data_IF_881447639804
#
_entry.id   IF_881447639804
#
_cell.length_a   1.000
_cell.length_b   1.000
_cell.length_c   1.000
_cell.angle_alpha   90.00
_cell.angle_beta   90.00
_cell.angle_gamma   90.00
#
_symmetry.space_group_name_H-M   'P 1'
#
loop_
_entity.id
_entity.type
_entity.pdbx_description
1 polymer ?
#
# COMPACT_ATOMS: atom_id res chain seq x y z
N UNK A 1 3.45 14.97 -13.40
CA UNK A 1 2.28 13.43 -13.06
C UNK A 1 2.67 12.89 -14.34
N UNK A 2 2.63 11.50 -14.35
CA UNK A 2 2.31 10.99 -15.94
C UNK A 2 0.97 10.42 -15.72
N UNK A 3 -0.63 10.79 -16.62
CA UNK A 3 -1.52 10.37 -16.23
C UNK A 3 -1.41 9.09 -16.24
N UNK A 4 -1.00 7.70 -16.57
CA UNK A 4 -0.60 6.37 -16.82
C UNK A 4 -0.57 5.41 -15.21
N UNK A 5 -0.18 6.35 -14.52
CA UNK A 5 0.34 5.83 -12.71
C UNK A 5 -0.43 6.23 -12.16
N UNK A 6 -1.72 6.89 -12.40
CA UNK A 6 -2.65 7.35 -11.37
C UNK A 6 -3.60 6.86 -10.53
N UNK A 7 -3.49 5.73 -11.48
CA UNK A 7 -4.69 4.67 -10.51
C UNK A 7 -3.44 3.40 -10.38
N UNK A 8 -2.43 3.53 -10.12
CA UNK A 8 -1.23 2.44 -9.65
C UNK A 8 -1.73 2.24 -8.57
N UNK A 9 -1.93 1.16 -7.61
CA UNK A 9 -2.04 0.98 -6.10
C UNK A 9 -0.67 1.05 -5.36
N UNK A 10 -0.60 1.72 -4.46
CA UNK A 10 0.80 1.91 -3.70
C UNK A 10 0.80 1.42 -1.95
N UNK A 11 1.47 0.04 -2.21
CA UNK A 11 1.79 -0.23 -0.56
C UNK A 11 2.92 -0.09 0.07
N UNK A 12 3.11 0.36 1.13
CA UNK A 12 3.92 0.87 1.51
C UNK A 12 4.68 -0.52 2.92
N UNK A 13 5.57 -1.13 2.63
CA UNK A 13 6.07 -2.03 3.53
C UNK A 13 7.29 -1.32 4.36
N UNK A 14 6.95 -1.25 5.33
CA UNK A 14 8.40 -0.79 6.82
C UNK A 14 8.81 -1.78 7.86
N UNK A 15 9.60 -1.45 8.12
CA UNK A 15 10.29 -1.85 9.66
C UNK A 15 9.80 -1.08 10.46
N UNK A 16 9.60 0.67 10.46
CA UNK A 16 9.45 1.84 11.16
C UNK A 16 7.85 1.63 11.30
N UNK A 17 7.03 1.25 11.97
CA UNK A 17 5.67 1.45 11.90
C UNK A 17 4.90 2.58 13.52
N UNK A 18 6.03 3.75 13.62
CA UNK A 18 5.17 4.45 13.99
C UNK A 18 4.55 5.24 13.64
N UNK A 19 3.62 6.06 14.29
CA UNK A 19 2.42 7.07 13.56
C UNK A 19 2.77 8.06 12.72
N UNK A 20 4.03 8.88 13.04
CA UNK A 20 4.24 9.80 12.10
C UNK A 20 5.04 9.18 10.53
N UNK A 21 5.85 7.89 10.66
CA UNK A 21 6.06 7.34 9.02
C UNK A 21 4.85 6.84 8.51
N UNK A 22 3.74 6.35 9.14
CA UNK A 22 2.20 5.84 8.88
C UNK A 22 1.68 7.04 8.38
N UNK A 23 1.41 8.44 9.05
CA UNK A 23 0.87 9.41 8.26
C UNK A 23 1.91 10.43 7.15
N UNK A 24 3.10 10.29 6.98
CA UNK A 24 3.66 10.54 5.91
C UNK A 24 3.56 9.63 4.81
N UNK A 25 3.61 8.09 4.76
CA UNK A 25 3.44 7.39 3.55
C UNK A 25 1.78 7.60 3.07
N UNK A 26 0.50 7.72 3.89
CA UNK A 26 -0.38 8.15 3.07
C UNK A 26 -0.48 9.63 2.97
N UNK A 27 0.05 10.29 3.59
CA UNK A 27 0.07 12.20 3.08
C UNK A 27 0.97 11.88 1.80
N UNK A 28 1.58 10.85 1.39
CA UNK A 28 2.19 10.99 -0.25
C UNK A 28 1.79 10.38 -0.99
N UNK A 29 0.22 9.82 -0.65
CA UNK A 29 -0.32 9.10 -1.53
C UNK A 29 -0.69 7.72 -1.50
N UNK A 30 0.12 7.14 -0.23
CA UNK A 30 0.09 5.47 -0.17
C UNK A 30 -1.21 5.07 -0.07
N UNK A 31 -1.44 3.99 -0.52
CA UNK A 31 -2.94 3.40 -0.58
C UNK A 31 -3.00 1.98 0.94
N UNK A 32 -2.00 1.38 0.64
CA UNK A 32 -1.55 1.10 1.90
C UNK A 32 -0.35 1.06 3.24
N UNK A 33 -0.44 1.04 3.92
CA UNK A 33 0.65 0.53 5.11
C UNK A 33 0.98 -0.93 5.94
N UNK A 34 1.92 -1.48 5.64
CA UNK A 34 2.38 -2.80 6.37
C UNK A 34 3.37 -2.77 6.97
N UNK A 35 3.48 -3.64 8.24
CA UNK A 35 4.84 -4.05 8.79
C UNK A 35 5.41 -5.16 7.69
N UNK A 36 7.27 -4.55 7.83
CA UNK A 36 7.60 -6.36 7.45
C UNK A 36 7.57 -6.99 8.08
N UNK A 37 7.08 -7.48 9.60
CA UNK A 37 6.77 -8.45 10.23
C UNK A 37 5.32 -9.09 9.76
N UNK A 38 4.95 -8.85 8.55
CA UNK A 38 3.65 -9.67 8.56
C UNK A 38 4.22 -10.62 7.61
N UNK A 39 3.12 -11.78 7.56
CA UNK A 39 3.45 -13.42 7.32
C UNK A 39 3.07 -13.32 5.78
N UNK A 40 3.94 -13.66 5.14
CA UNK A 40 3.69 -14.04 3.85
C UNK A 40 2.44 -14.50 2.91
N UNK A 41 1.48 -15.06 3.61
CA UNK A 41 -0.11 -15.62 3.57
C UNK A 41 -0.69 -14.39 3.55
N UNK A 42 -0.01 -13.20 4.65
CA UNK A 42 -1.25 -12.33 4.76
C UNK A 42 -0.62 -11.09 3.85
N UNK A 43 0.21 -11.10 3.10
CA UNK A 43 0.52 -10.11 2.41
C UNK A 43 0.10 -10.33 1.43
N UNK A 44 0.34 -11.31 0.94
CA UNK A 44 -0.31 -12.06 -0.44
C UNK A 44 -1.57 -12.02 -0.70
N UNK A 45 -2.56 -11.77 0.20
CA UNK A 45 -4.03 -11.69 0.26
C UNK A 45 -3.87 -10.15 0.18
N UNK A 46 -3.65 -9.21 1.14
CA UNK A 46 -3.54 -7.97 0.82
C UNK A 46 -3.11 -7.47 -0.74
N UNK A 47 -2.28 -7.88 -1.26
CA UNK A 47 -1.49 -7.33 -2.85
C UNK A 47 -2.66 -8.10 -3.62
N UNK A 48 -3.17 -9.10 -3.47
CA UNK A 48 -4.70 -9.32 -4.09
C UNK A 48 -5.82 -8.86 -4.35
N UNK A 49 -6.21 -8.08 -3.10
CA UNK A 49 -7.43 -7.56 -2.66
C UNK A 49 -7.06 -5.73 -3.05
N UNK A 50 -6.03 -5.99 -3.43
CA UNK A 50 -5.34 -4.12 -3.48
C UNK A 50 -5.91 -4.18 -4.97
N UNK A 51 -5.11 -4.92 -5.84
CA UNK A 51 -5.29 -5.04 -6.66
C UNK A 51 -6.56 -5.59 -8.04
N UNK A 52 -7.32 -6.53 -7.13
CA UNK A 52 -9.20 -6.81 -7.44
C UNK A 52 -9.63 -5.30 -7.56
N UNK A 53 -9.15 -4.66 -6.59
CA UNK A 53 -9.86 -3.10 -6.32
C UNK A 53 -10.18 -1.91 -7.49
N UNK A 54 -8.69 -2.39 -8.24
CA UNK A 54 -8.02 -1.36 -9.38
C UNK A 54 -8.78 -1.82 -10.45
N UNK A 55 -9.75 -3.29 -10.28
CA UNK A 55 -9.90 -3.52 -11.76
C UNK A 55 -11.50 -2.88 -11.85
N UNK A 56 -12.34 -2.64 -10.58
CA UNK A 56 -13.66 -1.92 -10.72
C UNK A 56 -13.53 -0.64 -10.79
N UNK A 57 -12.91 -0.05 -11.40
CA UNK A 57 -13.35 1.25 -11.85
C UNK A 57 -12.83 1.51 -13.32
#
# INVERSE_FOLDING_TARGET
>A
SDPRWHALPVLFLSAHTDTETMHRAFASGADDFISKTIAGPELASRILNRLDRCQVD
#
